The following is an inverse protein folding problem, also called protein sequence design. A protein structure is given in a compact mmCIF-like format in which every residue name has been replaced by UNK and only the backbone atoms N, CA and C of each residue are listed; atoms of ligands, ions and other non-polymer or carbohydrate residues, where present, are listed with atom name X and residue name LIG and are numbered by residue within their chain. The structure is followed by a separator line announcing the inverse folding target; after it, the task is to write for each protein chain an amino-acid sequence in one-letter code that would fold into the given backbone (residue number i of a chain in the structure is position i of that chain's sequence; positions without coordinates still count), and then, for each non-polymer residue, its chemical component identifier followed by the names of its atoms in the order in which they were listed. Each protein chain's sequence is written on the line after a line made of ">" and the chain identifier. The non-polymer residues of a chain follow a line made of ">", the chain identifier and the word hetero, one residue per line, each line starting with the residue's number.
data_IF_179216439578
#
_entry.id   IF_179216439578
#
_cell.length_a   1.000
_cell.length_b   1.000
_cell.length_c   1.000
_cell.angle_alpha   90.00
_cell.angle_beta   90.00
_cell.angle_gamma   90.00
#
_symmetry.space_group_name_H-M   'P 1'
#
loop_
_entity.id
_entity.type
_entity.pdbx_description
1 polymer ?
#
# COMPACT_ATOMS: atom_id res chain seq x y z
N UNK A 1 -12.75 -8.87 4.76
CA UNK A 1 -11.55 -8.83 5.19
C UNK A 1 -11.00 -7.74 4.97
N UNK A 2 -11.31 -6.62 4.33
CA UNK A 2 -10.43 -5.44 4.02
C UNK A 2 -11.10 -4.06 4.92
N UNK A 3 -12.06 -4.61 6.02
CA UNK A 3 -12.78 -3.30 6.18
C UNK A 3 -12.11 -3.18 7.66
N UNK A 4 -11.16 -3.85 8.05
CA UNK A 4 -10.31 -2.97 8.93
C UNK A 4 -8.94 -2.70 8.91
N UNK A 5 -8.46 -3.25 7.30
CA UNK A 5 -7.14 -2.74 6.46
C UNK A 5 -6.19 -1.48 7.04
N UNK A 6 -7.41 -0.48 7.27
CA UNK A 6 -6.43 0.73 7.49
C UNK A 6 -5.91 0.92 8.98
N UNK A 7 -6.46 0.07 9.80
CA UNK A 7 -5.98 0.00 11.06
C UNK A 7 -4.73 -0.81 11.22
N UNK A 8 -4.01 -2.20 10.32
CA UNK A 8 -3.60 -2.43 10.47
C UNK A 8 -2.39 -1.87 9.66
N UNK A 9 -2.39 -0.85 8.52
CA UNK A 9 -1.77 -0.18 7.66
C UNK A 9 -1.10 0.73 8.86
N UNK A 10 -2.24 1.52 9.54
CA UNK A 10 -1.74 2.63 10.53
C UNK A 10 -0.32 2.23 11.57
N UNK A 11 -0.86 0.92 11.74
CA UNK A 11 0.14 0.31 12.77
C UNK A 11 1.50 0.17 12.07
N UNK A 12 1.89 -0.59 10.89
CA UNK A 12 2.94 -0.87 10.32
C UNK A 12 3.82 0.56 9.96
N UNK A 13 2.88 1.50 9.18
CA UNK A 13 3.33 2.70 8.59
C UNK A 13 3.91 3.62 9.64
N UNK A 14 3.18 3.80 11.18
CA UNK A 14 3.67 4.16 12.49
C UNK A 14 5.26 3.95 12.72
N UNK A 15 5.37 1.95 12.30
CA UNK A 15 6.47 1.44 12.71
C UNK A 15 7.63 2.55 11.92
N UNK A 16 7.09 2.47 10.35
CA UNK A 16 8.13 3.00 9.45
C UNK A 16 8.43 4.31 9.64
N UNK A 17 7.50 5.27 9.61
CA UNK A 17 7.56 6.63 10.02
C UNK A 17 8.38 7.21 11.29
N UNK A 18 8.47 5.79 12.57
CA UNK A 18 9.01 6.39 13.91
C UNK A 18 7.70 7.43 14.51
N UNK A 19 6.28 7.14 14.25
CA UNK A 19 5.72 7.69 15.04
C UNK A 19 5.03 6.69 15.78
N UNK A 20 3.76 7.44 17.04
CA UNK A 20 3.49 6.41 17.88
C UNK A 20 2.42 5.79 17.06
N UNK A 21 2.55 3.98 17.35
CA UNK A 21 1.59 3.24 16.43
C UNK A 21 -0.02 3.06 17.24
N UNK A 22 -0.35 3.97 18.59
CA UNK A 22 -1.56 3.70 18.94
C UNK A 22 -2.03 5.03 18.97
N UNK A 23 -1.69 5.77 18.58
CA UNK A 23 -2.27 7.43 17.80
C UNK A 23 -3.00 6.59 16.61
N UNK A 24 -1.82 6.57 15.75
CA UNK A 24 -1.99 6.02 14.52
C UNK A 24 -3.53 4.87 14.32
N UNK A 25 -3.60 3.87 15.25
CA UNK A 25 -4.39 3.08 15.37
C UNK A 25 -5.99 3.69 15.63
N UNK A 26 -5.57 4.91 16.34
CA UNK A 26 -6.55 5.38 16.79
C UNK A 26 -6.98 6.32 16.04
N UNK A 27 -6.96 6.98 14.78
CA UNK A 27 -6.72 7.78 13.92
C UNK A 27 -7.31 7.05 12.80
N UNK A 28 -7.02 5.85 12.73
CA UNK A 28 -7.53 5.18 11.56
C UNK A 28 -9.05 4.56 12.41
N UNK A 29 -8.90 4.50 13.83
CA UNK A 29 -10.28 3.84 14.35
C UNK A 29 -11.38 5.05 13.95
N UNK A 30 -10.95 6.26 14.33
CA UNK A 30 -11.79 7.33 14.33
C UNK A 30 -12.30 7.55 12.45
N UNK A 31 -11.42 7.27 11.72
CA UNK A 31 -11.87 7.41 10.22
C UNK A 31 -13.25 6.27 9.67
N UNK A 32 -12.82 5.04 10.85
CA UNK A 32 -13.63 3.82 10.44
C UNK A 32 -14.85 3.91 11.12
N UNK A 33 -14.94 5.03 12.02
CA UNK A 33 -16.32 4.79 12.94
C UNK A 33 -17.41 4.89 12.51
N UNK A 34 -17.98 3.91 13.17
CA UNK A 34 -19.74 4.00 12.07
C UNK A 34 -20.44 5.11 11.94
N UNK A 35 -20.59 6.68 12.29
CA UNK A 35 -21.22 7.33 12.38
C UNK A 35 -20.23 8.16 11.47
N UNK A 36 -19.34 8.62 10.95
CA UNK A 36 -18.46 8.72 10.18
C UNK A 36 -19.03 8.24 8.92
N UNK A 37 -19.23 6.62 8.83
CA UNK A 37 -19.35 6.37 7.90
C UNK A 37 -20.73 6.07 7.51
N UNK A 38 -21.55 6.22 8.15
CA UNK A 38 -23.25 6.49 8.53
C UNK A 38 -23.18 7.85 7.71
N UNK A 39 -22.75 8.98 7.88
CA UNK A 39 -22.85 10.59 7.26
C UNK A 39 -21.62 10.27 5.70
N UNK A 40 -21.01 9.24 5.19
CA UNK A 40 -20.61 9.35 4.23
C UNK A 40 -21.95 8.68 3.23
N UNK A 41 -23.16 7.75 3.85
CA UNK A 41 -23.80 7.29 3.27
C UNK A 41 -25.33 8.13 3.49
N UNK A 42 -25.32 9.14 4.06
CA UNK A 42 -26.44 10.51 3.98
C UNK A 42 -26.73 11.40 2.73
N UNK A 43 -25.49 11.40 2.08
CA UNK A 43 -25.71 12.24 0.96
C UNK A 43 -25.66 13.59 0.98
N UNK A 44 -25.78 14.42 2.30
CA UNK A 44 -25.56 15.51 2.53
C UNK A 44 -23.96 16.15 2.28
N UNK A 45 -24.23 17.03 1.93
CA UNK A 45 -23.10 18.24 2.11
C UNK A 45 -22.20 18.66 3.65
N UNK A 46 -21.87 18.01 3.85
CA UNK A 46 -20.94 17.82 5.32
C UNK A 46 -19.78 19.03 5.35
N UNK A 47 -19.74 20.03 6.06
CA UNK A 47 -18.75 20.57 6.51
C UNK A 47 -18.30 20.44 7.44
N UNK A 48 -16.40 20.51 7.71
CA UNK A 48 -16.20 20.77 8.70
C UNK A 48 -15.58 22.68 9.17
N UNK A 49 -16.26 23.18 9.83
CA UNK A 49 -15.99 24.31 9.90
C UNK A 49 -16.22 25.33 9.33
N UNK A 50 -16.92 25.17 8.08
CA UNK A 50 -17.13 25.42 7.15
C UNK A 50 -16.59 25.56 5.43
N UNK A 51 -15.83 23.80 6.15
CA UNK A 51 -14.58 23.48 4.49
C UNK A 51 -15.91 22.15 4.62
N UNK A 52 -15.98 22.11 2.69
CA UNK A 52 -16.65 20.89 2.20
C UNK A 52 -15.41 19.60 2.80
N UNK A 53 -16.42 19.08 2.83
CA UNK A 53 -15.77 17.44 3.54
C UNK A 53 -16.30 16.03 2.57
N UNK A 54 -15.59 15.57 1.58
CA UNK A 54 -15.97 14.55 0.57
C UNK A 54 -15.94 13.95 1.52
N UNK A 55 -16.68 13.07 1.56
CA UNK A 55 -17.63 11.56 2.56
C UNK A 55 -17.19 10.41 1.49
N UNK A 56 -16.15 9.72 1.83
CA UNK A 56 -16.20 8.40 0.96
C UNK A 56 -16.04 7.62 2.41
N UNK A 57 -16.31 6.47 1.84
CA UNK A 57 -16.15 4.88 2.73
C UNK A 57 -14.50 5.19 2.86
N UNK A 58 -14.20 4.83 4.09
CA UNK A 58 -12.69 4.88 4.59
C UNK A 58 -12.15 3.66 4.66
N UNK A 59 -13.34 2.26 5.22
CA UNK A 59 -13.25 1.54 5.31
C UNK A 59 -12.69 0.23 4.01
N UNK A 60 -11.58 0.02 4.28
CA UNK A 60 -10.66 -0.84 3.21
C UNK A 60 -10.09 0.26 1.97
N UNK A 61 -9.83 1.78 2.18
CA UNK A 61 -8.77 2.40 2.05
C UNK A 61 -7.97 2.71 2.41
N UNK A 62 -6.68 2.18 1.75
CA UNK A 62 -4.99 2.45 1.66
C UNK A 62 -4.39 3.48 1.92
N UNK A 63 -4.35 4.15 0.67
CA UNK A 63 -3.54 5.53 0.78
C UNK A 63 -3.66 6.64 1.47
N UNK A 64 -5.04 6.57 2.05
CA UNK A 64 -5.40 7.96 2.71
C UNK A 64 -4.69 7.84 4.09
N UNK A 65 -4.71 6.93 4.76
CA UNK A 65 -4.10 6.55 5.94
C UNK A 65 -2.70 6.16 6.34
N UNK A 66 -1.92 5.94 5.66
CA UNK A 66 -0.67 6.09 5.04
C UNK A 66 0.05 7.55 4.93
N UNK A 67 -0.83 8.43 3.79
CA UNK A 67 -0.16 9.85 4.24
C UNK A 67 -0.71 10.30 5.25
N UNK A 68 -1.46 10.17 5.85
CA UNK A 68 -2.08 10.38 7.62
C UNK A 68 -1.03 10.08 8.39
N UNK A 69 -0.50 9.13 8.69
CA UNK A 69 0.33 8.40 9.22
C UNK A 69 1.91 9.26 9.58
N UNK A 70 2.29 9.39 7.81
CA UNK A 70 3.18 10.20 7.61
C UNK A 70 3.24 11.86 7.89
N UNK A 71 2.07 12.28 8.10
CA UNK A 71 2.13 13.75 8.23
C UNK A 71 1.91 13.69 9.91
N UNK A 72 1.17 12.49 10.32
CA UNK A 72 1.16 12.62 11.99
C UNK A 72 2.56 12.34 12.45
N UNK A 73 3.70 11.99 12.19
CA UNK A 73 4.66 11.43 12.05
C UNK A 73 5.79 12.87 12.74
N UNK A 74 5.52 13.50 11.53
CA UNK A 74 5.94 15.03 11.63
C UNK A 74 5.47 16.06 12.87
N UNK A 75 4.11 15.98 12.44
CA UNK A 75 3.17 16.82 13.81
C UNK A 75 3.91 16.43 15.21
N UNK A 76 3.53 15.15 15.55
CA UNK A 76 4.13 14.30 16.48
C UNK A 76 5.86 14.78 17.16
N UNK A 77 6.47 14.74 16.41
CA UNK A 77 7.69 14.64 16.31
C UNK A 77 7.86 16.51 16.93
N UNK A 78 7.54 17.14 15.78
CA UNK A 78 7.10 19.18 16.43
C UNK A 78 6.58 18.81 17.82
N UNK A 79 5.59 18.47 17.91
CA UNK A 79 5.06 18.87 19.36
C UNK A 79 5.68 18.20 20.76
N UNK A 80 6.31 17.10 20.59
CA UNK A 80 7.29 16.44 21.56
C UNK A 80 8.53 17.53 21.75
N UNK A 81 8.78 17.98 20.66
CA UNK A 81 9.64 19.36 20.61
C UNK A 81 9.58 20.00 21.65
N UNK A 82 7.73 20.67 21.52
CA UNK A 82 7.68 21.91 21.91
C UNK A 82 7.20 22.03 23.72
N UNK A 83 6.47 20.36 23.60
CA UNK A 83 5.21 20.34 24.86
C UNK A 83 6.18 20.04 26.04
N UNK A 84 6.24 20.66 27.30
CA UNK A 84 6.71 20.23 28.44
C UNK A 84 6.85 18.61 29.01
N UNK A 85 7.58 17.50 29.29
CA UNK A 85 7.70 16.60 29.62
C UNK A 85 6.57 16.24 30.43
N UNK A 86 6.53 16.81 31.53
CA UNK A 86 4.97 16.59 32.57
C UNK A 86 3.96 15.97 31.68
N UNK A 87 3.64 16.71 30.52
CA UNK A 87 2.21 16.76 29.87
C UNK A 87 2.13 16.40 28.91
N UNK A 88 3.44 15.67 27.96
CA UNK A 88 3.53 15.52 26.77
C UNK A 88 2.69 14.28 26.07
N UNK A 89 2.83 13.25 27.30
CA UNK A 89 2.20 11.84 27.41
C UNK A 89 0.63 11.79 26.83
N UNK A 90 -0.31 13.25 27.48
CA UNK A 90 -1.52 12.97 27.22
C UNK A 90 -1.87 14.35 26.35
N UNK A 91 -0.96 15.58 25.70
CA UNK A 91 -0.99 16.32 25.10
C UNK A 91 -0.89 16.18 23.51
N UNK A 92 0.32 15.43 23.43
CA UNK A 92 0.83 15.30 22.08
C UNK A 92 -0.54 14.40 21.25
N UNK A 93 -0.59 13.22 21.99
CA UNK A 93 -2.19 12.78 21.32
C UNK A 93 -3.05 13.27 21.21
N UNK A 94 -3.27 13.79 21.88
CA UNK A 94 -5.11 14.49 21.80
C UNK A 94 -4.74 15.62 20.36
N UNK A 95 -3.70 16.67 20.07
CA UNK A 95 -3.54 17.52 19.65
C UNK A 95 -3.63 16.96 17.97
N UNK A 96 -2.74 15.24 17.99
CA UNK A 96 -2.54 14.81 17.00
C UNK A 96 -4.08 14.47 16.56
N UNK A 97 -5.08 13.85 17.36
CA UNK A 97 -6.56 13.48 16.85
C UNK A 97 -6.97 14.80 16.57
N UNK A 98 -7.18 15.62 17.25
CA UNK A 98 -7.54 17.08 17.00
C UNK A 98 -7.29 17.47 15.57
N UNK A 99 -6.25 17.36 15.04
CA UNK A 99 -5.76 18.06 14.03
C UNK A 99 -5.53 16.98 12.57
N UNK A 100 -4.96 15.39 12.82
CA UNK A 100 -4.44 14.99 11.76
C UNK A 100 -6.51 14.12 11.40
N UNK A 101 -7.36 13.96 12.80
CA UNK A 101 -8.45 13.15 11.75
C UNK A 101 -9.34 13.64 10.73
N UNK A 102 -9.48 15.47 11.05
CA UNK A 102 -10.24 16.26 9.91
C UNK A 102 -9.20 16.59 9.16
N UNK A 103 -7.93 16.78 8.95
CA UNK A 103 -6.89 16.95 7.97
C UNK A 103 -7.39 15.89 7.14
N UNK A 104 -7.06 14.76 7.20
CA UNK A 104 -7.28 13.61 6.58
C UNK A 104 -8.28 13.18 6.02
N UNK A 105 -9.95 13.74 6.68
CA UNK A 105 -11.33 13.53 5.88
C UNK A 105 -11.18 14.90 5.16
N UNK A 106 -10.82 16.36 4.98
CA UNK A 106 -10.49 16.97 4.02
C UNK A 106 -9.73 16.64 3.52
N UNK A 107 -8.55 16.72 3.12
CA UNK A 107 -7.29 16.80 2.13
C UNK A 107 -6.87 15.57 1.81
N UNK A 108 -6.30 14.01 2.73
CA UNK A 108 -5.88 13.02 2.60
C UNK A 108 -6.79 11.97 2.00
N UNK A 109 -7.91 12.44 2.64
CA UNK A 109 -9.45 11.25 1.99
C UNK A 109 -9.59 11.80 0.16
N UNK A 110 -10.03 12.99 0.57
CA UNK A 110 -10.13 12.88 -1.64
C UNK A 110 -8.77 12.99 -1.94
N UNK A 111 -7.68 13.46 -2.13
CA UNK A 111 -6.56 13.11 -2.25
C UNK A 111 -5.94 11.51 -2.65
N UNK A 112 -6.45 10.95 -1.80
CA UNK A 112 -6.30 9.45 -1.97
C UNK A 112 -6.99 8.87 -2.58
N UNK A 113 -8.18 9.34 -2.81
CA UNK A 113 -9.33 8.66 -3.56
C UNK A 113 -9.24 9.06 -5.19
N UNK A 114 -8.88 10.37 -5.32
CA UNK A 114 -8.81 10.88 -6.76
C UNK A 114 -7.58 10.46 -7.25
N UNK A 115 -6.14 10.40 -6.29
CA UNK A 115 -4.97 9.68 -6.87
C UNK A 115 -4.77 8.24 -7.08
N UNK A 116 -6.00 7.42 -6.29
CA UNK A 116 -6.10 5.97 -6.30
C UNK A 116 -6.86 5.69 -7.95
N UNK A 117 -8.15 6.72 -7.73
CA UNK A 117 -9.36 6.65 -9.76
C UNK A 117 -8.10 6.64 -10.47
N UNK A 118 -6.79 8.10 -10.63
CA UNK A 118 -6.66 8.41 -11.34
C UNK A 118 -5.52 6.91 -11.95
N UNK A 119 -4.83 6.64 -10.95
CA UNK A 119 -4.09 5.74 -11.41
C UNK A 119 -4.74 4.37 -12.10
N UNK A 120 -5.94 4.48 -11.76
CA UNK A 120 -6.88 2.95 -12.25
C UNK A 120 -7.36 3.40 -13.35
N UNK A 121 -7.70 4.77 -13.17
CA UNK A 121 -8.06 4.92 -14.73
C UNK A 121 -7.01 4.62 -16.03
N UNK A 122 -5.76 5.41 -15.97
CA UNK A 122 -4.90 5.36 -16.39
C UNK A 122 -4.57 3.69 -16.68
N UNK A 123 -4.50 3.08 -15.93
CA UNK A 123 -4.16 1.38 -16.13
C UNK A 123 -5.64 0.94 -16.58
N UNK A 124 -6.19 1.23 -16.66
CA UNK A 124 -8.05 0.92 -17.37
C UNK A 124 -7.73 1.78 -18.87
N UNK A 125 -7.12 2.57 -18.66
CA UNK A 125 -7.12 2.57 -20.67
C UNK A 125 -6.09 1.87 -21.41
N UNK A 126 -5.03 2.00 -20.65
CA UNK A 126 -3.81 1.01 -21.25
C UNK A 126 -4.16 -0.62 -21.12
N UNK A 127 -5.16 -1.13 -20.86
CA UNK A 127 -5.70 -2.75 -20.43
C UNK A 127 -6.63 -2.70 -21.43
N UNK A 128 -7.83 -1.54 -21.68
CA UNK A 128 -8.87 -1.23 -22.40
C UNK A 128 -8.13 -1.28 -24.09
N UNK A 129 -7.20 -0.61 -24.03
CA UNK A 129 -6.54 -0.62 -25.38
C UNK A 129 -6.09 -1.71 -26.15
N UNK A 130 -5.30 -2.39 -25.21
CA UNK A 130 -4.92 -4.09 -25.57
C UNK A 130 -4.59 -4.82 -24.10
N UNK A 131 -5.57 -5.75 -23.44
CA UNK A 131 -5.18 -5.88 -22.60
C UNK A 131 -4.02 -7.22 -22.28
N UNK A 132 -3.85 -7.58 -23.94
CA UNK A 132 -2.36 -8.62 -24.08
C UNK A 132 -1.12 -7.37 -23.73
N UNK A 133 -1.23 -6.26 -24.20
CA UNK A 133 -0.05 -6.05 -24.51
C UNK A 133 0.07 -5.23 -22.95
N UNK A 134 -0.66 -4.20 -22.83
CA UNK A 134 -0.81 -4.20 -21.01
C UNK A 134 0.07 -4.71 -20.36
N UNK A 135 -0.20 -6.19 -20.30
CA UNK A 135 -0.02 -7.51 -19.39
C UNK A 135 1.05 -7.80 -19.55
N UNK A 136 1.51 -7.39 -20.66
CA UNK A 136 3.14 -7.98 -21.57
C UNK A 136 4.30 -7.04 -20.85
N UNK A 137 3.47 -5.83 -21.07
CA UNK A 137 4.88 -4.62 -20.47
C UNK A 137 4.85 -4.63 -19.01
N UNK A 138 3.69 -4.98 -18.54
CA UNK A 138 3.82 -5.21 -16.66
C UNK A 138 4.28 -6.56 -16.59
N UNK A 139 4.25 -7.45 -17.00
CA UNK A 139 5.23 -8.66 -16.65
C UNK A 139 6.91 -8.49 -16.92
N UNK A 140 6.96 -7.43 -18.42
CA UNK A 140 8.60 -7.46 -18.60
C UNK A 140 8.94 -6.49 -17.23
N UNK A 141 8.20 -5.42 -17.14
CA UNK A 141 8.83 -4.42 -15.90
C UNK A 141 8.69 -4.73 -14.54
N UNK A 142 8.12 -6.02 -14.26
CA UNK A 142 7.67 -6.30 -13.13
C UNK A 142 9.19 -6.72 -12.22
N UNK A 143 9.97 -7.78 -13.18
CA UNK A 143 11.40 -7.88 -12.59
C UNK A 143 12.15 -7.25 -12.30
N UNK A 144 12.09 -6.31 -13.07
CA UNK A 144 13.23 -4.98 -13.23
C UNK A 144 12.62 -3.68 -11.28
N UNK A 145 11.34 -3.84 -11.12
CA UNK A 145 10.87 -3.49 -10.20
C UNK A 145 11.08 -4.27 -8.89
N UNK A 146 11.73 -5.72 -9.20
CA UNK A 146 11.70 -6.36 -8.08
C UNK A 146 13.14 -6.20 -7.66
N UNK A 147 14.26 -6.40 -8.61
CA UNK A 147 15.72 -5.39 -8.35
C UNK A 147 15.06 -4.52 -7.72
N UNK A 148 14.89 -3.42 -7.98
CA UNK A 148 14.88 -2.10 -7.19
C UNK A 148 14.13 -2.17 -5.98
N UNK A 149 13.20 -3.29 -5.66
CA UNK A 149 12.31 -3.10 -4.63
C UNK A 149 11.16 -2.03 -5.04
N UNK A 150 10.61 -1.71 -5.46
CA UNK A 150 9.77 -0.70 -6.51
C UNK A 150 8.63 -1.04 -6.31
N UNK A 151 8.85 -2.67 -6.26
CA UNK A 151 7.27 -3.46 -6.74
C UNK A 151 6.67 -3.42 -4.89
N UNK A 152 7.39 -3.09 -3.99
CA UNK A 152 6.85 -3.65 -3.09
C UNK A 152 5.63 -1.78 -2.50
N UNK A 153 5.88 -0.95 -3.23
CA UNK A 153 4.85 0.32 -3.55
C UNK A 153 3.70 0.38 -4.31
N UNK A 154 3.40 -0.41 -5.04
CA UNK A 154 2.58 -1.17 -6.26
C UNK A 154 1.53 -1.84 -4.83
N UNK A 155 2.14 -2.48 -3.69
CA UNK A 155 1.34 -3.62 -3.06
C UNK A 155 0.20 -2.54 -2.56
N UNK A 156 0.45 -0.91 -1.63
CA UNK A 156 -0.54 -0.61 -1.50
C UNK A 156 -1.81 -0.26 -2.80
N UNK A 157 -1.45 -0.05 -3.71
CA UNK A 157 -2.33 0.02 -5.02
C UNK A 157 -3.02 -0.95 -5.29
N UNK A 158 -2.18 -1.99 -5.92
CA UNK A 158 -3.02 -3.16 -5.96
C UNK A 158 -4.54 -3.42 -4.72
N UNK A 159 -3.80 -3.52 -3.25
CA UNK A 159 -4.70 -3.23 -2.56
C UNK A 159 -6.07 -2.56 -2.12
N UNK A 160 -5.62 -1.51 -2.91
CA UNK A 160 -7.04 -0.27 -3.26
C UNK A 160 -7.74 -0.50 -3.97
N UNK A 161 -7.55 -1.35 -5.10
CA UNK A 161 -8.51 -1.45 -6.42
C UNK A 161 -9.15 -2.63 -6.43
N UNK A 162 -8.63 -3.60 -4.98
CA UNK A 162 -9.23 -4.91 -4.87
C UNK A 162 -10.40 -4.69 -3.69
N UNK A 163 -9.99 -3.22 -2.99
CA UNK A 163 -10.95 -2.75 -2.01
C UNK A 163 -11.81 -2.15 -2.75
N UNK A 164 -11.52 -1.19 -3.47
CA UNK A 164 -12.63 -0.33 -4.02
C UNK A 164 -13.65 -0.88 -5.61
N UNK A 165 -12.71 -1.75 -5.85
CA UNK A 165 -13.30 -1.59 -7.01
C UNK A 165 -13.70 -3.49 -7.54
N UNK A 166 -12.98 -4.27 -6.31
CA UNK A 166 -13.64 -5.38 -6.22
C UNK A 166 -12.46 -6.68 -7.02
N UNK A 167 -11.76 -5.80 -7.96
CA UNK A 167 -10.50 -6.60 -8.55
C UNK A 167 -9.35 -5.74 -8.85
N UNK A 168 -8.27 -6.25 -9.33
CA UNK A 168 -7.06 -5.57 -9.66
C UNK A 168 -6.42 -6.02 -10.85
N UNK A 169 -5.92 -5.41 -11.90
CA UNK A 169 -5.49 -5.84 -13.04
C UNK A 169 -4.31 -6.12 -13.12
N UNK A 170 -3.15 -4.97 -12.27
CA UNK A 170 -1.78 -5.19 -11.78
C UNK A 170 -1.32 -6.58 -11.72
N UNK A 171 -1.96 -7.62 -10.54
CA UNK A 171 -1.48 -8.52 -9.97
C UNK A 171 -1.68 -9.63 -10.81
N UNK A 172 -2.69 -9.88 -11.33
CA UNK A 172 -2.90 -11.11 -12.62
C UNK A 172 -1.73 -10.92 -13.48
N UNK A 173 -1.17 -9.47 -14.03
CA UNK A 173 -0.58 -9.18 -15.06
C UNK A 173 1.16 -9.64 -14.56
N UNK A 174 1.10 -9.48 -13.63
CA UNK A 174 2.57 -9.86 -12.69
C UNK A 174 2.94 -11.67 -12.80
N UNK A 175 1.91 -12.18 -12.91
CA UNK A 175 1.67 -13.67 -12.78
C UNK A 175 3.21 -14.28 -13.33
N UNK A 176 3.16 -13.78 -15.39
CA UNK A 176 3.74 -14.83 -15.65
C UNK A 176 5.21 -14.26 -15.59
N UNK A 177 5.99 -13.21 -15.08
CA UNK A 177 7.01 -12.85 -14.71
C UNK A 177 7.35 -13.84 -13.72
N UNK A 178 6.52 -13.67 -12.73
CA UNK A 178 7.13 -14.92 -11.61
C UNK A 178 7.15 -16.45 -12.23
N UNK A 179 6.30 -17.09 -13.01
CA UNK A 179 6.43 -18.32 -13.20
C UNK A 179 7.58 -18.15 -14.33
N UNK A 180 7.96 -17.08 -15.01
CA UNK A 180 9.09 -17.47 -16.15
C UNK A 180 10.23 -17.45 -14.99
N UNK A 181 10.47 -16.65 -13.89
CA UNK A 181 11.67 -16.83 -12.81
C UNK A 181 11.65 -18.37 -12.67
N UNK A 182 10.67 -18.66 -12.13
CA UNK A 182 10.68 -20.45 -11.80
C UNK A 182 10.97 -21.25 -13.06
N UNK A 183 10.49 -20.80 -14.03
CA UNK A 183 10.85 -21.79 -15.25
C UNK A 183 12.73 -21.62 -15.48
N UNK A 184 13.05 -20.71 -15.86
CA UNK A 184 14.06 -20.28 -15.65
C UNK A 184 15.36 -20.62 -14.81
N UNK A 185 15.13 -20.78 -13.58
CA UNK A 185 15.58 -21.40 -12.42
C UNK A 185 15.68 -22.91 -12.29
N UNK A 186 14.54 -23.33 -13.11
CA UNK A 186 14.05 -24.85 -13.23
C UNK A 186 15.25 -25.10 -14.61
N UNK A 187 15.28 -24.78 -15.53
CA UNK A 187 15.97 -24.59 -16.53
C UNK A 187 17.70 -24.30 -16.37
N UNK A 188 18.11 -23.54 -15.23
CA UNK A 188 19.07 -23.98 -15.01
C UNK A 188 19.51 -24.81 -13.99
N UNK A 189 18.85 -25.47 -13.07
CA UNK A 189 18.98 -26.74 -12.25
C UNK A 189 19.40 -28.12 -13.39
N UNK A 190 18.16 -28.07 -14.51
CA UNK A 190 18.45 -28.98 -14.89
C UNK A 190 19.49 -28.78 -16.24
N UNK A 191 20.22 -27.97 -16.43
CA UNK A 191 21.59 -28.03 -17.44
C UNK A 191 22.44 -27.54 -16.47
N UNK A 192 22.63 -27.20 -15.37
CA UNK A 192 24.41 -26.57 -15.07
C UNK A 192 24.84 -28.04 -14.23
N UNK A 193 25.82 -27.90 -14.82
CA UNK A 193 27.03 -29.34 -13.96
C UNK A 193 27.45 -28.87 -12.72
N UNK A 194 27.54 -27.44 -12.49
CA UNK A 194 27.51 -27.13 -10.96
C UNK A 194 27.01 -27.20 -9.85
N UNK A 195 27.44 -27.86 -8.83
CA UNK A 195 26.81 -28.78 -7.84
C UNK A 195 25.93 -27.38 -6.81
N UNK A 196 27.25 -26.54 -6.64
CA UNK A 196 26.42 -25.37 -5.73
C UNK A 196 25.52 -24.57 -6.70
N UNK A 197 25.71 -24.17 -7.71
CA UNK A 197 24.32 -23.52 -8.44
C UNK A 197 23.14 -24.89 -8.70
N UNK A 198 23.38 -25.94 -9.03
CA UNK A 198 22.49 -26.58 -9.20
C UNK A 198 21.48 -26.57 -7.96
N UNK A 199 21.70 -26.79 -7.03
CA UNK A 199 21.05 -26.59 -5.59
C UNK A 199 20.37 -25.35 -5.48
N UNK A 200 20.83 -24.17 -5.58
CA UNK A 200 20.89 -22.96 -5.72
C UNK A 200 19.71 -23.08 -6.26
N UNK A 201 19.59 -23.32 -7.63
CA UNK A 201 18.57 -23.25 -8.56
C UNK A 201 17.44 -24.08 -8.15
N UNK A 202 17.36 -24.89 -7.53
CA UNK A 202 16.12 -25.95 -7.04
C UNK A 202 15.35 -25.77 -5.96
N UNK A 203 16.36 -25.04 -5.28
CA UNK A 203 15.78 -24.03 -3.73
C UNK A 203 15.23 -22.96 -4.66
N UNK A 204 15.52 -22.16 -5.53
CA UNK A 204 14.95 -20.50 -5.58
C UNK A 204 13.49 -20.82 -6.84
N UNK A 205 13.54 -21.81 -7.53
CA UNK A 205 12.41 -22.70 -8.17
C UNK A 205 11.07 -22.39 -7.38
N UNK A 206 11.87 -23.44 -6.17
CA UNK A 206 9.99 -23.62 -5.59
C UNK A 206 9.87 -22.28 -5.01
N UNK A 207 10.78 -21.49 -4.46
CA UNK A 207 10.41 -20.24 -4.01
C UNK A 207 9.88 -19.28 -4.86
N UNK A 208 10.06 -19.38 -6.05
CA UNK A 208 9.92 -18.69 -7.11
C UNK A 208 7.87 -19.07 -7.34
N UNK A 209 8.25 -20.23 -7.22
CA UNK A 209 6.22 -20.91 -7.73
C UNK A 209 5.75 -20.18 -6.93
N UNK A 210 5.96 -20.10 -5.52
CA UNK A 210 5.27 -19.49 -4.30
C UNK A 210 5.18 -17.87 -4.48
N UNK A 211 5.97 -17.24 -5.02
CA UNK A 211 5.45 -15.83 -5.60
C UNK A 211 6.78 -15.27 -4.87
N UNK A 212 7.72 -15.88 -4.86
CA UNK A 212 9.23 -15.34 -4.03
C UNK A 212 10.41 -15.67 -5.09
N UNK A 213 10.64 -14.40 -5.67
CA UNK A 213 11.42 -14.05 -6.64
C UNK A 213 12.58 -13.88 -6.82
N UNK A 214 13.13 -13.02 -5.55
CA UNK A 214 14.33 -12.23 -5.22
C UNK A 214 15.76 -13.08 -5.02
N UNK A 215 15.39 -14.86 -4.70
CA UNK A 215 16.72 -15.79 -4.69
C UNK A 215 16.77 -16.07 -6.04
N UNK A 216 15.74 -16.46 -7.21
CA UNK A 216 15.69 -16.65 -7.88
C UNK A 216 16.51 -15.56 -8.84
N UNK A 217 16.21 -14.65 -8.69
CA UNK A 217 16.78 -13.02 -9.94
C UNK A 217 18.35 -13.06 -8.98
N UNK A 218 18.37 -12.63 -8.16
CA UNK A 218 19.75 -12.39 -7.48
C UNK A 218 20.77 -13.77 -7.19
N UNK A 219 20.22 -14.70 -7.37
CA UNK A 219 20.95 -16.34 -6.95
C UNK A 219 20.95 -16.77 -8.51
N UNK A 220 20.67 -16.63 -9.97
CA UNK A 220 20.68 -17.83 -10.74
C UNK A 220 20.07 -17.09 -11.98
N UNK A 221 19.34 -15.82 -12.14
CA UNK A 221 18.78 -15.42 -13.61
C UNK A 221 20.16 -14.64 -13.82
N UNK A 222 20.21 -13.53 -12.65
CA UNK A 222 21.51 -12.56 -12.75
C UNK A 222 22.41 -12.21 -12.19
N UNK A 223 22.97 -14.01 -11.94
CA UNK A 223 24.33 -13.88 -11.69
C UNK A 223 25.51 -14.04 -12.79
#
# INVERSE_FOLDING_TARGET
>A
MFYFLPLLLAFTSARKFKANPFVAVTIAGALIYPTIQELSKGGGDVSFFGIPVVLMSYTSTVIPIILAVFVMGYIERFFNKVIHESVKNFITPLILLVTVVPLTLIVFGPFGVYAGNGIAAVLLKVFSFSPTLAGALIAMAWQILVIFGIHWGLVPVILNNIAVHGKDHIKPATAPAVFSQAGASIGVMLKTKNKKLKSLAGSTAVSAVFGITEPAVYGVTFV
#
